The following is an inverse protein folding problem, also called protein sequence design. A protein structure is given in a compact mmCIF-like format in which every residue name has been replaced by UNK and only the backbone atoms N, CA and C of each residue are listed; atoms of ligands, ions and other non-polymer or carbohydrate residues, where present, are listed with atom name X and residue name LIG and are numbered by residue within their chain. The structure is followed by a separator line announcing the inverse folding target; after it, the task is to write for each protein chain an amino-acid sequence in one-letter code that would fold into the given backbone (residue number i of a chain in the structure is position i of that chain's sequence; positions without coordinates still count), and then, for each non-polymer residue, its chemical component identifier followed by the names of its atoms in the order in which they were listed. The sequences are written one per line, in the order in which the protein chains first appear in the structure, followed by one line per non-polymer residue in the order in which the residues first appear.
data_IF_998685840327
#
_entry.id   IF_998685840327
#
_cell.length_a   1.000
_cell.length_b   1.000
_cell.length_c   1.000
_cell.angle_alpha   90.00
_cell.angle_beta   90.00
_cell.angle_gamma   90.00
#
_symmetry.space_group_name_H-M   'P 1'
#
loop_
_entity.id
_entity.type
_entity.pdbx_description
1 polymer ?
#
# COMPACT_ATOMS: atom_id res chain seq x y z
N UNK A 1 27.52 -24.51 55.19
CA UNK A 1 26.10 -24.48 54.46
C UNK A 1 26.40 -23.94 52.83
N UNK A 2 26.40 -24.56 52.11
CA UNK A 2 26.12 -24.24 50.76
C UNK A 2 25.10 -23.47 49.93
N UNK A 3 26.05 -22.26 49.46
CA UNK A 3 24.61 -21.74 48.57
C UNK A 3 24.38 -22.04 47.54
N UNK A 4 23.68 -23.17 46.44
CA UNK A 4 23.82 -22.79 45.16
C UNK A 4 23.27 -21.83 44.02
N UNK A 5 24.35 -21.44 43.46
CA UNK A 5 24.30 -20.45 42.64
C UNK A 5 23.21 -21.35 41.44
N UNK A 6 22.59 -20.52 40.85
CA UNK A 6 22.03 -21.28 39.10
C UNK A 6 22.13 -20.34 38.42
N UNK A 7 22.93 -20.55 37.28
CA UNK A 7 23.42 -19.70 36.15
C UNK A 7 22.04 -19.62 35.66
N UNK A 8 21.57 -18.70 34.76
CA UNK A 8 20.94 -18.47 34.31
C UNK A 8 21.40 -18.50 32.68
N UNK A 9 20.82 -19.55 32.14
CA UNK A 9 21.96 -19.57 30.22
C UNK A 9 21.06 -18.82 29.60
N UNK A 10 22.12 -18.46 28.49
CA UNK A 10 21.73 -17.38 27.67
C UNK A 10 20.69 -17.40 26.80
N UNK A 11 19.70 -16.33 26.83
CA UNK A 11 18.24 -16.34 26.06
C UNK A 11 18.55 -16.55 24.31
N UNK A 12 18.13 -17.69 23.69
CA UNK A 12 18.46 -17.68 22.63
C UNK A 12 17.66 -16.37 21.64
N UNK A 13 18.29 -15.82 21.32
CA UNK A 13 18.14 -14.28 20.19
C UNK A 13 17.90 -15.40 18.83
N UNK A 14 16.06 -15.82 18.29
CA UNK A 14 15.82 -16.19 17.22
C UNK A 14 16.58 -14.85 16.45
N UNK A 15 17.27 -14.88 15.24
CA UNK A 15 17.99 -14.27 14.43
C UNK A 15 16.43 -14.63 13.20
N UNK A 16 15.63 -13.14 13.06
CA UNK A 16 15.05 -13.78 12.11
C UNK A 16 16.02 -13.56 10.58
N UNK A 17 15.83 -14.19 10.22
CA UNK A 17 16.74 -14.81 8.45
C UNK A 17 15.75 -13.56 7.48
N UNK A 18 16.47 -12.35 7.49
CA UNK A 18 15.98 -12.32 6.04
C UNK A 18 16.30 -12.55 5.33
N UNK A 19 15.42 -13.04 4.90
CA UNK A 19 15.54 -13.70 3.11
C UNK A 19 15.48 -12.55 1.93
N UNK A 20 17.20 -12.44 1.92
CA UNK A 20 17.80 -11.09 1.06
C UNK A 20 17.15 -11.51 -0.17
N UNK A 21 16.15 -12.68 -1.09
CA UNK A 21 15.56 -12.92 -2.04
C UNK A 21 14.39 -12.81 -2.04
N UNK A 22 13.56 -12.34 -1.40
CA UNK A 22 11.95 -12.55 -1.04
C UNK A 22 11.67 -11.09 -2.37
N UNK A 23 10.71 -11.18 -3.08
CA UNK A 23 10.39 -10.12 -3.61
C UNK A 23 9.33 -9.46 -2.68
N UNK A 24 9.32 -8.29 -2.38
CA UNK A 24 8.48 -7.90 -1.77
C UNK A 24 7.07 -7.70 -2.31
N UNK A 25 5.74 -7.76 -1.76
CA UNK A 25 4.88 -8.04 -2.14
C UNK A 25 4.38 -6.59 -1.89
N UNK A 26 5.23 -5.37 -1.38
CA UNK A 26 4.55 -4.07 -1.43
C UNK A 26 5.61 -3.47 -1.74
N UNK A 27 5.04 -1.80 -2.16
CA UNK A 27 6.01 -1.19 -3.00
C UNK A 27 5.92 0.33 -1.84
N UNK A 28 6.78 0.91 -1.30
CA UNK A 28 7.33 1.90 -1.03
C UNK A 28 7.37 3.38 -1.91
N UNK A 29 6.89 4.26 -1.35
CA UNK A 29 6.54 5.71 -2.12
C UNK A 29 6.96 6.77 -1.40
N UNK A 30 7.86 7.59 -1.12
CA UNK A 30 7.92 8.63 -0.42
C UNK A 30 7.04 9.74 -1.02
N UNK A 31 6.48 11.10 -0.21
CA UNK A 31 6.08 11.94 -0.44
C UNK A 31 5.97 12.98 0.77
N UNK A 32 5.74 14.27 0.16
CA UNK A 32 6.91 15.26 0.92
C UNK A 32 5.11 15.91 1.14
N UNK A 33 4.82 15.92 2.49
CA UNK A 33 3.29 16.75 2.70
C UNK A 33 2.90 18.31 2.24
N UNK A 34 2.39 18.66 1.36
CA UNK A 34 2.38 20.21 0.71
C UNK A 34 1.50 20.94 1.48
N UNK A 35 1.81 22.21 1.55
CA UNK A 35 1.12 23.39 2.04
C UNK A 35 -0.72 23.20 2.19
N UNK A 36 -0.56 23.05 0.73
CA UNK A 36 -2.19 22.75 0.10
C UNK A 36 -2.69 21.54 0.42
N UNK A 37 -2.07 20.35 1.21
CA UNK A 37 -2.95 19.11 1.75
C UNK A 37 -3.16 19.25 3.29
N UNK A 38 -3.31 20.63 3.70
CA UNK A 38 -3.31 20.45 5.03
C UNK A 38 -4.65 21.30 5.59
N UNK A 39 -5.57 21.66 7.09
CA UNK A 39 -6.31 22.16 6.77
C UNK A 39 -5.81 23.68 7.99
N UNK A 40 -7.00 23.76 8.57
CA UNK A 40 -7.30 24.94 9.85
C UNK A 40 -5.96 24.54 10.64
N UNK A 41 -6.08 23.60 10.89
CA UNK A 41 -5.69 22.43 12.54
C UNK A 41 -3.86 22.29 12.02
N UNK A 42 -3.76 22.36 10.78
CA UNK A 42 -2.46 22.17 10.91
C UNK A 42 -1.93 21.16 10.40
N UNK A 43 -2.75 20.27 10.25
CA UNK A 43 -2.63 18.49 10.00
C UNK A 43 -3.04 18.26 8.04
N UNK A 44 -2.78 16.92 7.70
CA UNK A 44 -3.04 16.70 6.36
C UNK A 44 -4.67 16.47 6.70
N UNK A 45 -5.33 17.46 5.82
CA UNK A 45 -7.17 17.10 5.79
C UNK A 45 -7.43 15.42 5.78
N UNK A 46 -8.13 15.09 6.16
CA UNK A 46 -8.84 13.73 6.14
C UNK A 46 -8.92 13.37 5.25
N UNK A 47 -9.66 13.76 4.20
CA UNK A 47 -10.22 13.58 2.96
C UNK A 47 -8.66 13.52 1.60
N UNK A 48 -7.56 14.09 2.01
CA UNK A 48 -6.43 13.91 0.97
C UNK A 48 -5.50 12.67 1.20
N UNK A 49 -6.14 11.99 2.09
CA UNK A 49 -5.40 10.56 2.05
C UNK A 49 -5.81 9.60 0.80
N UNK A 50 -7.27 9.56 0.50
CA UNK A 50 -7.34 8.71 -0.81
C UNK A 50 -6.22 9.31 -2.01
N UNK A 51 -5.98 10.65 -1.97
CA UNK A 51 -5.03 11.04 -3.42
C UNK A 51 -3.52 10.64 -3.01
N UNK A 52 -3.39 10.68 -1.59
CA UNK A 52 -1.96 9.71 -1.40
C UNK A 52 -2.17 8.31 -1.85
N UNK A 53 -3.35 7.50 -1.57
CA UNK A 53 -3.36 6.39 -2.21
C UNK A 53 -3.34 5.53 -3.76
N UNK A 54 -3.79 7.36 -4.27
CA UNK A 54 -4.09 7.03 -5.96
C UNK A 54 -2.24 6.80 -6.16
N UNK A 55 -1.35 7.80 -5.30
CA UNK A 55 -0.17 7.89 -6.00
C UNK A 55 0.46 6.59 -5.79
N UNK A 56 0.26 5.95 -4.45
CA UNK A 56 0.69 4.70 -4.25
C UNK A 56 0.60 3.82 -5.04
N UNK A 57 -0.61 3.68 -5.01
CA UNK A 57 -1.16 2.40 -6.18
C UNK A 57 -0.72 2.52 -7.88
N UNK A 58 -0.60 3.49 -8.16
CA UNK A 58 -0.41 4.29 -9.25
C UNK A 58 1.28 3.71 -9.35
N UNK A 59 2.21 3.98 -8.29
CA UNK A 59 3.39 3.49 -8.47
C UNK A 59 3.63 2.15 -8.12
N UNK A 60 2.95 1.25 -7.98
CA UNK A 60 3.22 0.28 -7.09
C UNK A 60 2.52 -0.97 -8.62
N UNK A 61 1.74 -0.15 -9.68
CA UNK A 61 1.31 -1.03 -10.57
C UNK A 61 2.44 -0.71 -11.86
N UNK A 62 3.32 0.67 -12.12
CA UNK A 62 4.61 1.36 -12.84
C UNK A 62 5.39 -0.10 -12.33
N UNK A 63 5.75 0.02 -10.97
CA UNK A 63 6.80 -0.39 -10.78
C UNK A 63 6.77 -2.82 -10.95
N UNK A 64 5.28 -2.76 -10.99
CA UNK A 64 4.85 -4.51 -11.09
C UNK A 64 4.73 -4.79 -12.79
N UNK A 65 4.81 -3.78 -13.43
CA UNK A 65 5.10 -3.86 -14.67
C UNK A 65 4.16 -3.39 -15.83
N UNK A 66 3.28 -2.61 -15.61
CA UNK A 66 2.43 -1.89 -16.82
C UNK A 66 1.26 -0.12 -15.48
N UNK A 67 1.18 0.53 -16.87
CA UNK A 67 0.33 1.81 -15.83
C UNK A 67 -0.87 1.90 -16.22
N UNK A 68 -1.33 2.78 -15.44
CA UNK A 68 -2.52 2.99 -15.54
C UNK A 68 -3.35 3.45 -17.14
N UNK A 69 -1.88 4.35 -17.38
CA UNK A 69 -2.45 4.55 -18.90
C UNK A 69 -1.95 3.82 -19.81
N UNK A 70 -1.42 2.59 -19.66
CA UNK A 70 -1.56 1.29 -20.48
C UNK A 70 -2.35 0.98 -20.87
N UNK A 71 -3.29 0.81 -19.03
CA UNK A 71 -4.52 0.06 -19.06
C UNK A 71 -5.46 0.53 -19.75
N UNK A 72 -5.21 2.13 -19.81
CA UNK A 72 -7.16 2.77 -20.41
C UNK A 72 -6.68 3.07 -22.12
N UNK A 73 -5.08 2.51 -22.17
CA UNK A 73 -4.59 2.43 -24.16
C UNK A 73 -5.70 1.43 -24.26
N UNK A 74 -5.60 0.42 -23.60
CA UNK A 74 -6.37 -0.95 -23.65
C UNK A 74 -7.66 -0.68 -23.67
N UNK A 75 -8.32 0.01 -23.30
CA UNK A 75 -9.83 0.48 -22.90
C UNK A 75 -10.30 -0.35 -21.90
N UNK A 76 -8.98 -0.32 -20.80
CA UNK A 76 -9.56 -0.74 -19.70
C UNK A 76 -9.81 0.30 -18.32
N UNK A 77 -10.76 0.39 -17.82
CA UNK A 77 -10.36 0.68 -16.58
C UNK A 77 -10.65 0.56 -14.90
N UNK A 78 -9.75 0.95 -13.98
CA UNK A 78 -10.03 0.57 -12.50
C UNK A 78 -11.05 1.54 -11.95
N UNK A 79 -12.53 1.61 -11.70
CA UNK A 79 -12.87 2.26 -10.97
C UNK A 79 -12.95 1.86 -9.65
N UNK A 80 -12.85 2.85 -8.74
CA UNK A 80 -12.86 2.80 -7.29
C UNK A 80 -14.33 2.45 -7.17
N UNK A 81 -14.56 1.43 -6.53
CA UNK A 81 -16.32 1.36 -5.68
C UNK A 81 -15.99 1.19 -3.91
N UNK A 82 -14.99 1.78 -3.93
CA UNK A 82 -14.59 1.43 -2.03
C UNK A 82 -13.81 2.10 -1.51
N UNK A 83 -13.64 2.83 -0.52
CA UNK A 83 -12.76 3.34 0.31
C UNK A 83 -13.28 2.82 1.54
N UNK A 84 -11.76 2.81 2.92
CA UNK A 84 -11.95 2.32 3.92
C UNK A 84 -10.56 3.23 4.64
N UNK A 85 -10.42 3.91 5.76
CA UNK A 85 -9.27 4.84 6.22
C UNK A 85 -9.85 4.78 7.76
N UNK A 86 -8.46 4.18 8.78
CA UNK A 86 -8.18 4.51 9.78
C UNK A 86 -7.22 5.37 10.26
N UNK A 87 -7.62 5.85 10.74
CA UNK A 87 -6.63 7.31 11.17
C UNK A 87 -5.97 6.82 12.96
N UNK A 88 -4.49 6.95 12.91
CA UNK A 88 -3.68 6.57 14.29
C UNK A 88 -3.12 7.89 14.60
N UNK A 89 -2.70 8.92 13.66
CA UNK A 89 -1.63 9.77 13.68
C UNK A 89 -1.97 11.17 13.04
N UNK A 90 -1.84 12.35 13.23
CA UNK A 90 -1.48 13.56 12.27
C UNK A 90 -0.15 13.16 11.96
N UNK A 91 -0.38 13.88 10.67
CA UNK A 91 0.95 14.63 9.45
C UNK A 91 1.02 15.83 9.67
N UNK A 92 1.85 16.85 9.44
CA UNK A 92 2.02 17.94 9.34
C UNK A 92 2.76 18.86 7.80
N UNK A 93 2.79 19.85 8.12
CA UNK A 93 3.19 20.38 6.34
C UNK A 93 4.84 20.26 6.40
N UNK A 94 4.86 19.76 5.76
CA UNK A 94 6.82 19.42 5.10
C UNK A 94 7.27 17.99 5.99
N UNK A 95 6.49 17.19 6.24
CA UNK A 95 6.89 16.26 6.97
C UNK A 95 6.97 14.98 5.39
N UNK A 96 7.89 14.29 5.37
CA UNK A 96 8.48 13.27 4.76
C UNK A 96 7.47 12.40 5.18
N UNK A 97 6.35 11.42 4.19
CA UNK A 97 5.86 10.46 4.93
C UNK A 97 6.64 8.93 3.51
N UNK A 98 5.95 7.76 4.06
CA UNK A 98 6.47 6.55 3.01
C UNK A 98 5.22 6.24 2.82
N UNK A 99 4.41 5.64 1.69
CA UNK A 99 3.27 5.27 1.35
C UNK A 99 3.81 3.71 0.96
N UNK A 100 3.03 2.74 1.87
CA UNK A 100 3.21 1.54 1.37
C UNK A 100 2.26 0.79 0.64
N UNK A 101 2.21 0.30 -0.71
CA UNK A 101 0.94 -0.22 -1.00
C UNK A 101 1.29 -1.64 -1.70
N UNK A 102 0.41 -2.40 -1.11
CA UNK A 102 0.46 -4.22 -1.40
C UNK A 102 -0.67 -4.33 -1.95
N UNK A 103 -1.33 -5.43 -2.54
CA UNK A 103 -2.70 -6.36 -2.77
C UNK A 103 -3.54 -6.94 -2.19
N UNK A 104 -4.41 -6.83 -1.68
CA UNK A 104 -5.13 -7.30 -0.59
C UNK A 104 -5.63 -8.21 -1.37
N UNK A 105 -6.67 -7.98 -2.30
CA UNK A 105 -7.32 -9.05 -2.97
C UNK A 105 -7.26 -9.00 -4.64
N UNK A 106 -7.82 -10.01 -5.31
CA UNK A 106 -7.64 -9.78 -6.74
C UNK A 106 -8.72 -10.68 -7.03
N UNK A 107 -9.44 -10.53 -7.72
CA UNK A 107 -11.03 -10.84 -8.50
C UNK A 107 -10.87 -11.07 -9.67
N UNK A 108 -11.45 -11.63 -10.58
CA UNK A 108 -11.76 -11.81 -12.24
C UNK A 108 -12.13 -10.64 -12.33
N UNK A 109 -13.05 -9.70 -11.89
CA UNK A 109 -13.39 -8.51 -12.18
C UNK A 109 -12.57 -6.99 -11.43
N UNK A 110 -12.07 -7.50 -10.89
CA UNK A 110 -11.84 -6.36 -9.38
C UNK A 110 -10.69 -6.92 -8.98
N UNK A 111 -9.80 -5.84 -7.74
CA UNK A 111 -8.83 -6.12 -6.93
C UNK A 111 -9.23 -4.92 -5.73
N UNK A 112 -8.20 -5.03 -4.50
CA UNK A 112 -8.61 -4.53 -3.01
C UNK A 112 -6.55 -4.15 -3.00
N UNK A 113 -6.85 -3.17 -3.10
CA UNK A 113 -5.15 -2.32 -2.89
C UNK A 113 -5.28 -2.28 -1.07
N UNK A 114 -4.15 -2.51 -0.29
CA UNK A 114 -4.18 -2.31 0.85
C UNK A 114 -2.70 -0.89 1.30
N UNK A 115 -3.08 0.08 1.82
CA UNK A 115 -2.05 0.99 1.88
C UNK A 115 -1.87 1.08 4.06
N UNK A 116 -0.59 1.69 3.96
CA UNK A 116 0.34 1.81 5.20
C UNK A 116 0.94 3.23 4.87
N UNK A 117 0.65 4.38 5.54
CA UNK A 117 1.16 5.51 5.22
C UNK A 117 2.20 5.55 6.43
N UNK A 118 3.51 5.99 6.79
CA UNK A 118 4.46 6.02 8.00
C UNK A 118 5.08 7.51 7.97
N UNK A 119 5.24 8.19 9.40
CA UNK A 119 5.81 9.14 9.33
C UNK A 119 7.33 8.21 10.32
N UNK A 120 8.63 8.35 9.78
CA UNK A 120 9.57 7.82 11.13
C UNK A 120 9.31 6.62 11.77
N UNK A 121 8.27 5.71 11.05
CA UNK A 121 8.49 4.38 11.37
C UNK A 121 7.18 4.09 11.95
N UNK A 122 6.20 5.67 12.36
CA UNK A 122 5.34 5.44 13.19
C UNK A 122 3.94 5.51 11.93
N UNK A 123 2.57 4.84 12.15
CA UNK A 123 1.98 4.53 11.32
C UNK A 123 0.88 5.75 11.46
N UNK A 124 1.05 6.45 10.34
CA UNK A 124 -0.29 7.72 10.48
C UNK A 124 -1.90 7.16 10.09
N UNK A 125 -1.79 6.57 9.26
CA UNK A 125 -3.39 5.83 8.38
C UNK A 125 -3.37 4.32 7.70
N UNK A 126 -4.27 3.64 7.86
CA UNK A 126 -4.21 2.42 6.85
C UNK A 126 -5.44 2.22 6.10
N UNK A 127 -5.50 1.65 5.19
CA UNK A 127 -6.79 2.10 4.47
C UNK A 127 -6.36 0.86 2.93
N UNK A 128 -7.66 0.75 2.68
CA UNK A 128 -8.03 0.13 1.21
C UNK A 128 -8.71 1.07 0.27
N UNK A 129 -8.26 0.46 -1.05
CA UNK A 129 -9.51 0.91 -2.45
C UNK A 129 -9.85 -0.22 -2.87
N UNK A 130 -10.96 -0.32 -2.96
CA UNK A 130 -11.64 -1.41 -3.82
C UNK A 130 -11.65 -0.92 -5.18
N UNK A 131 -11.52 -1.62 -6.56
CA UNK A 131 -11.82 -1.40 -7.48
C UNK A 131 -12.15 -2.48 -8.57
N UNK A 132 -12.85 -2.08 -9.78
CA UNK A 132 -13.98 -2.86 -10.26
C UNK A 132 -13.33 -2.56 -11.71
N UNK A 133 -12.81 -3.34 -12.59
CA UNK A 133 -12.35 -3.09 -14.15
C UNK A 133 -13.81 -3.09 -14.87
N UNK A 134 -13.59 -2.05 -15.59
CA UNK A 134 -14.95 -1.45 -16.85
C UNK A 134 -13.68 -0.89 -17.74
N UNK A 135 -14.87 -1.21 -19.14
CA UNK A 135 -14.31 -1.17 -20.55
C UNK A 135 -14.53 0.53 -20.80
N UNK A 136 -14.45 0.75 -21.74
CA UNK A 136 -14.91 2.37 -22.21
C UNK A 136 -16.39 2.61 -21.89
N UNK A 137 -17.03 1.42 -22.21
CA UNK A 137 -18.78 2.03 -22.13
C UNK A 137 -19.56 1.65 -20.48
N UNK A 138 -17.97 1.66 -19.71
CA UNK A 138 -18.48 1.77 -18.49
C UNK A 138 -19.26 0.50 -17.93
N UNK A 139 -19.32 -0.73 -18.40
CA UNK A 139 -19.58 -2.45 -18.42
C UNK A 139 -18.58 -2.68 -17.46
N UNK A 140 -18.92 -3.88 -16.84
CA UNK A 140 -17.92 -4.19 -15.68
C UNK A 140 -17.21 -5.61 -16.80
N UNK A 141 -16.00 -6.14 -16.65
CA UNK A 141 -15.50 -6.76 -17.11
C UNK A 141 -14.18 -7.21 -16.52
N UNK A 142 -13.74 -8.72 -16.81
CA UNK A 142 -12.51 -9.51 -17.07
C UNK A 142 -11.43 -7.95 -17.04
N UNK A 143 -10.35 -9.01 -15.92
CA UNK A 143 -9.41 -7.81 -15.67
C UNK A 143 -8.84 -8.65 -16.98
N UNK A 144 -8.17 -7.67 -17.55
CA UNK A 144 -7.31 -8.83 -19.05
C UNK A 144 -5.74 -9.30 -18.54
N UNK A 145 -5.55 -11.14 -18.70
CA UNK A 145 -5.63 -11.95 -18.56
C UNK A 145 -3.58 -11.13 -18.69
N UNK A 146 -3.04 -11.20 -19.17
CA UNK A 146 -1.49 -10.36 -19.01
C UNK A 146 -1.81 -9.36 -17.75
N UNK A 147 -2.48 -8.55 -17.75
CA UNK A 147 -2.62 -7.56 -15.98
C UNK A 147 -3.02 -8.32 -15.09
N UNK A 148 -3.84 -9.55 -14.95
CA UNK A 148 -4.12 -10.56 -14.20
C UNK A 148 -2.90 -11.30 -13.61
N UNK A 149 -2.53 -11.95 -14.49
CA UNK A 149 -0.84 -12.42 -14.08
C UNK A 149 -0.15 -11.75 -12.90
N UNK A 150 -0.02 -10.14 -13.70
CA UNK A 150 1.21 -9.19 -13.14
C UNK A 150 0.25 -9.29 -11.81
N UNK A 151 -0.83 -8.60 -11.38
CA UNK A 151 -1.46 -8.83 -10.66
C UNK A 151 -1.29 -9.80 -9.44
N UNK A 152 -1.71 -11.45 -9.86
CA UNK A 152 -1.61 -12.29 -8.93
C UNK A 152 -0.46 -12.62 -8.12
N UNK A 153 1.13 -12.38 -9.47
CA UNK A 153 2.12 -12.58 -9.28
C UNK A 153 2.85 -11.47 -7.91
N UNK A 154 2.23 -10.32 -8.49
CA UNK A 154 2.82 -9.19 -7.44
C UNK A 154 1.82 -9.39 -6.21
N UNK A 155 0.88 -9.96 -5.81
CA UNK A 155 -0.25 -10.91 -4.92
C UNK A 155 0.79 -11.91 -3.33
N UNK A 156 1.42 -12.28 -4.09
CA UNK A 156 1.88 -14.07 -3.83
C UNK A 156 3.11 -13.63 -3.09
N UNK A 157 3.90 -12.58 -3.10
CA UNK A 157 5.51 -12.16 -2.38
C UNK A 157 5.06 -12.30 -0.91
#
# INVERSE_FOLDING_TARGET
MESKDRGRGPGSRVRESHDENAVSAHVDVPIRVRYGDTDRMGIVYYGTYPYYFEIGRSEFMREKGFTYRQLEGMGYHLVVTGVDIKYYNAATYDDLLTIRTSIAEVKSRGLTFHYQIYKDGAIIVKGHTKHVCVDDGRKTVRIPPDVMEILKNASLA
#
